data_IF_303709647246
#
_entry.id   IF_303709647246
#
_cell.length_a   1.000
_cell.length_b   1.000
_cell.length_c   1.000
_cell.angle_alpha   90.00
_cell.angle_beta   90.00
_cell.angle_gamma   90.00
#
_symmetry.space_group_name_H-M   'P 1'
#
loop_
_entity.id
_entity.type
_entity.pdbx_description
1 polymer ?
#
# COMPACT_ATOMS: atom_id res chain seq x y z
N UNK A 1 -26.15 1.76 -56.28
CA UNK A 1 -24.78 1.73 -55.44
C UNK A 1 -24.02 3.06 -54.31
N UNK A 2 -24.94 3.97 -54.22
CA UNK A 2 -24.26 4.85 -53.34
C UNK A 2 -24.97 5.14 -52.26
N UNK A 3 -26.74 4.15 -52.01
CA UNK A 3 -27.01 3.83 -50.40
C UNK A 3 -26.27 3.02 -49.49
N UNK A 4 -25.82 1.81 -50.35
CA UNK A 4 -24.98 1.25 -49.41
C UNK A 4 -23.65 1.63 -48.80
N UNK A 5 -23.10 2.52 -49.23
CA UNK A 5 -22.12 3.14 -48.54
C UNK A 5 -22.34 3.77 -47.71
N UNK A 6 -23.88 4.23 -47.37
CA UNK A 6 -24.09 5.46 -46.10
C UNK A 6 -24.67 4.50 -45.08
N UNK A 7 -24.89 3.54 -45.45
CA UNK A 7 -25.46 2.67 -44.63
C UNK A 7 -24.28 1.53 -43.45
N UNK A 8 -23.26 1.26 -44.41
CA UNK A 8 -22.00 0.82 -43.85
C UNK A 8 -21.16 2.00 -43.18
N UNK A 9 -21.00 3.39 -43.88
CA UNK A 9 -20.62 4.29 -42.25
C UNK A 9 -21.62 4.15 -41.36
N UNK A 10 -22.81 4.62 -41.39
CA UNK A 10 -23.40 4.55 -39.90
C UNK A 10 -23.10 3.14 -39.06
N UNK A 11 -23.31 1.74 -39.12
CA UNK A 11 -23.04 0.56 -38.92
C UNK A 11 -21.36 0.90 -38.19
N UNK A 12 -20.60 1.51 -39.00
CA UNK A 12 -19.24 1.76 -38.04
C UNK A 12 -18.93 2.34 -37.55
N UNK A 13 -20.02 3.35 -37.72
CA UNK A 13 -19.75 4.72 -36.65
C UNK A 13 -20.58 4.24 -35.10
N UNK A 14 -21.18 3.58 -35.54
CA UNK A 14 -22.49 2.65 -34.51
C UNK A 14 -21.56 1.88 -33.74
N UNK A 15 -20.94 0.66 -34.67
CA UNK A 15 -19.84 -0.09 -34.01
C UNK A 15 -18.50 0.63 -33.22
N UNK A 16 -18.28 1.74 -33.43
CA UNK A 16 -17.51 2.46 -33.37
C UNK A 16 -17.31 3.44 -31.54
N UNK A 17 -19.20 3.54 -31.90
CA UNK A 17 -19.56 4.28 -30.21
C UNK A 17 -20.08 3.29 -29.21
N UNK A 18 -20.25 2.11 -29.87
CA UNK A 18 -20.13 0.75 -28.82
C UNK A 18 -19.32 0.50 -28.13
N UNK A 19 -17.91 1.09 -28.95
CA UNK A 19 -16.57 0.04 -28.56
C UNK A 19 -16.27 0.77 -27.21
N UNK A 20 -16.55 2.35 -27.19
CA UNK A 20 -15.99 3.14 -25.71
C UNK A 20 -16.98 2.77 -24.73
N UNK A 21 -17.19 1.64 -24.63
CA UNK A 21 -17.74 0.93 -23.25
C UNK A 21 -17.33 1.41 -22.34
N UNK A 22 -17.73 1.97 -21.20
CA UNK A 22 -16.61 3.20 -19.92
C UNK A 22 -15.97 2.32 -19.55
N UNK A 23 -14.30 2.71 -19.94
CA UNK A 23 -13.46 2.38 -18.88
C UNK A 23 -13.43 3.36 -17.72
N UNK A 24 -13.67 2.28 -16.70
CA UNK A 24 -13.69 3.50 -15.12
C UNK A 24 -11.96 3.25 -15.28
N UNK A 25 -12.06 4.95 -14.89
CA UNK A 25 -10.72 4.88 -14.49
C UNK A 25 -9.83 4.47 -13.33
N UNK A 26 -9.08 3.47 -13.46
CA UNK A 26 -8.30 3.19 -12.06
C UNK A 26 -8.05 4.58 -11.03
N UNK A 27 -7.91 5.14 -10.21
CA UNK A 27 -7.89 5.83 -9.32
C UNK A 27 -6.25 5.45 -8.52
N UNK A 28 -5.50 6.76 -7.89
CA UNK A 28 -3.77 6.62 -7.27
C UNK A 28 -4.59 7.17 -6.32
N UNK A 29 -4.28 6.42 -4.81
CA UNK A 29 -3.70 7.00 -3.88
C UNK A 29 -2.34 7.13 -3.88
N UNK A 30 -1.61 8.15 -3.49
CA UNK A 30 -0.16 8.83 -2.91
C UNK A 30 -0.24 8.34 -1.33
N UNK A 31 0.71 7.75 -1.18
CA UNK A 31 1.36 7.06 0.22
C UNK A 31 2.65 8.23 0.95
N UNK A 32 2.29 8.64 2.04
CA UNK A 32 3.54 8.99 2.51
C UNK A 32 4.02 8.78 3.88
N UNK A 33 5.42 8.54 4.13
CA UNK A 33 5.51 8.30 5.62
C UNK A 33 6.85 8.97 5.87
N UNK A 34 6.76 9.58 6.76
CA UNK A 34 7.77 10.70 7.17
C UNK A 34 8.14 10.70 9.27
N UNK A 35 9.07 10.64 9.51
CA UNK A 35 9.69 10.64 10.72
C UNK A 35 9.68 12.17 10.75
N UNK A 36 9.07 13.20 11.51
CA UNK A 36 9.04 14.66 11.48
C UNK A 36 10.26 14.98 12.19
N UNK A 37 10.74 14.47 13.30
CA UNK A 37 12.36 14.88 13.81
C UNK A 37 11.36 16.09 15.23
N UNK A 38 10.63 15.51 16.36
CA UNK A 38 10.33 16.45 17.35
C UNK A 38 9.13 16.99 17.25
N UNK A 39 8.23 16.86 16.14
CA UNK A 39 7.00 18.12 16.01
C UNK A 39 6.26 18.59 16.96
N UNK A 40 6.47 20.15 16.94
CA UNK A 40 5.68 20.70 18.22
C UNK A 40 6.02 20.16 19.41
N UNK A 41 6.92 19.04 19.84
CA UNK A 41 7.39 18.60 21.50
C UNK A 41 8.81 19.46 21.30
N UNK A 42 9.55 19.98 22.26
CA UNK A 42 10.16 20.22 23.17
C UNK A 42 11.27 19.24 24.02
N UNK A 43 11.85 18.48 23.24
CA UNK A 43 12.98 17.58 23.31
C UNK A 43 14.76 17.88 23.47
N UNK A 44 15.03 17.64 24.53
CA UNK A 44 16.84 17.85 24.53
C UNK A 44 17.03 19.07 24.14
N UNK A 45 17.58 19.32 23.14
CA UNK A 45 18.63 20.27 22.18
C UNK A 45 17.03 20.83 20.80
N UNK A 46 16.23 20.22 20.71
CA UNK A 46 15.15 20.14 20.07
C UNK A 46 14.25 21.15 20.72
N UNK A 47 13.87 22.25 20.45
CA UNK A 47 13.34 23.39 20.59
C UNK A 47 12.00 24.04 19.56
N UNK A 48 11.69 25.25 20.27
CA UNK A 48 11.25 26.61 18.95
C UNK A 48 11.94 27.17 18.79
N UNK A 49 13.57 27.20 18.64
CA UNK A 49 14.46 28.25 18.30
C UNK A 49 15.20 27.00 17.04
N UNK A 50 15.33 25.81 17.52
CA UNK A 50 16.04 24.71 16.98
C UNK A 50 14.96 23.77 15.68
N UNK A 51 13.96 23.66 16.29
CA UNK A 51 12.89 22.99 15.75
C UNK A 51 11.45 23.38 15.48
N UNK A 52 11.79 24.70 15.00
CA UNK A 52 10.10 25.76 15.30
C UNK A 52 8.92 24.68 14.49
N UNK A 53 8.04 24.96 15.34
CA UNK A 53 7.02 23.87 14.23
C UNK A 53 6.45 25.05 13.15
N UNK A 54 6.60 26.16 13.11
CA UNK A 54 5.85 26.94 11.93
C UNK A 54 6.87 27.02 10.85
N UNK A 55 8.24 26.89 11.09
CA UNK A 55 9.24 27.20 10.28
C UNK A 55 8.72 25.53 9.30
N UNK A 56 8.56 24.68 10.33
CA UNK A 56 8.44 23.35 9.70
C UNK A 56 7.32 23.00 8.74
N UNK A 57 6.09 23.36 9.26
CA UNK A 57 4.74 23.68 8.58
C UNK A 57 5.38 24.42 7.01
N UNK A 58 6.28 25.44 7.07
CA UNK A 58 6.60 26.38 5.68
C UNK A 58 7.63 25.02 4.81
N UNK A 59 8.27 23.95 5.57
CA UNK A 59 9.07 23.23 4.68
C UNK A 59 8.16 22.18 4.62
N UNK A 60 7.22 21.53 5.11
CA UNK A 60 6.46 20.73 4.33
C UNK A 60 5.47 20.77 3.41
N UNK A 61 4.78 22.42 3.49
CA UNK A 61 4.12 23.31 2.40
C UNK A 61 4.85 22.89 0.91
N UNK A 62 6.39 23.34 0.96
CA UNK A 62 7.06 22.95 0.06
C UNK A 62 6.88 21.52 -0.19
N UNK A 63 7.34 20.50 0.35
CA UNK A 63 7.37 19.34 0.10
C UNK A 63 6.06 18.71 -0.69
N UNK A 64 4.86 19.48 -0.24
CA UNK A 64 3.21 19.27 -0.53
C UNK A 64 3.23 19.28 -2.06
N UNK A 65 4.13 20.73 -2.49
CA UNK A 65 3.83 21.42 -3.79
C UNK A 65 4.28 20.15 -4.45
N UNK A 66 5.43 19.66 -4.19
CA UNK A 66 5.89 18.58 -5.10
C UNK A 66 5.26 16.93 -4.72
N UNK A 67 5.21 16.26 -3.99
CA UNK A 67 4.64 15.50 -3.51
C UNK A 67 3.41 15.77 -2.52
N UNK A 68 1.75 15.69 -3.03
CA UNK A 68 1.02 15.80 -1.98
C UNK A 68 -0.11 13.99 -1.67
N UNK A 69 0.39 14.11 -0.81
CA UNK A 69 -0.09 12.58 -0.48
C UNK A 69 -1.94 12.47 -0.24
N UNK A 70 -1.93 11.35 -0.56
CA UNK A 70 -3.63 10.76 -0.15
C UNK A 70 -3.71 10.49 1.25
N UNK A 71 -2.73 9.70 1.70
CA UNK A 71 -2.51 9.18 3.04
C UNK A 71 -0.69 9.53 3.65
N UNK A 72 -1.01 10.53 4.62
CA UNK A 72 0.17 11.16 5.23
C UNK A 72 0.58 10.25 6.58
N UNK A 73 1.56 9.78 6.88
CA UNK A 73 1.52 9.00 8.29
C UNK A 73 3.32 9.99 8.47
N UNK A 74 3.20 10.12 9.95
CA UNK A 74 3.97 10.74 10.62
C UNK A 74 4.66 9.83 11.74
N UNK A 75 6.05 9.88 11.93
CA UNK A 75 6.93 9.66 13.45
C UNK A 75 6.71 11.19 13.76
N UNK A 76 7.19 10.76 15.92
CA UNK A 76 7.69 12.32 16.37
C UNK A 76 6.50 13.26 16.33
N UNK A 77 5.36 12.96 16.36
CA UNK A 77 4.58 14.36 16.66
C UNK A 77 4.29 14.21 17.78
N UNK A 78 4.34 15.59 18.56
CA UNK A 78 4.10 15.94 19.43
C UNK A 78 2.50 15.58 20.27
N UNK A 79 2.09 14.53 21.44
CA UNK A 79 1.52 13.65 21.82
C UNK A 79 0.44 14.97 22.86
N UNK A 80 0.17 16.05 21.69
CA UNK A 80 -0.82 16.84 21.91
C UNK A 80 -2.05 17.21 20.76
N UNK A 81 -3.19 17.51 20.66
CA UNK A 81 -4.10 17.60 19.95
C UNK A 81 -4.57 18.64 19.27
N UNK A 82 -3.44 19.85 20.01
CA UNK A 82 -3.14 21.27 19.04
C UNK A 82 -2.11 21.02 18.20
N UNK A 83 -1.56 20.53 18.54
CA UNK A 83 -0.28 20.26 17.74
C UNK A 83 -0.68 19.20 16.29
N UNK A 84 -1.18 18.44 16.67
CA UNK A 84 -1.86 17.57 15.89
C UNK A 84 -2.73 18.21 14.79
N UNK A 85 -3.53 19.43 15.61
CA UNK A 85 -4.29 19.82 14.53
C UNK A 85 -4.00 21.02 13.69
N UNK A 86 -2.71 21.58 14.17
CA UNK A 86 -1.87 22.74 14.33
C UNK A 86 -1.20 22.33 12.36
N UNK A 87 -0.85 21.02 12.37
CA UNK A 87 -0.21 20.71 11.24
C UNK A 87 -1.09 20.28 10.22
N UNK A 88 -2.38 19.85 10.69
CA UNK A 88 -3.31 19.52 9.54
C UNK A 88 -3.61 20.88 9.19
N UNK A 89 -4.02 22.19 9.74
CA UNK A 89 -4.90 23.55 9.43
C UNK A 89 -3.61 23.98 8.61
N UNK A 90 -1.97 24.01 9.31
CA UNK A 90 -1.35 24.78 8.76
C UNK A 90 -0.21 24.47 7.40
N UNK A 91 -0.25 23.39 7.20
CA UNK A 91 0.46 22.66 6.06
C UNK A 91 -0.20 21.89 5.06
N UNK A 92 -1.09 20.51 5.70
CA UNK A 92 -1.94 20.10 5.02
C UNK A 92 -3.08 20.52 3.96
N UNK A 93 -3.76 21.28 4.87
CA UNK A 93 -5.43 22.55 4.50
C UNK A 93 -4.91 23.30 4.54
N UNK A 94 -3.73 24.09 3.91
CA UNK A 94 -3.34 25.31 3.52
C UNK A 94 -3.30 25.70 2.27
N UNK A 95 -2.76 26.75 1.78
CA UNK A 95 -2.69 26.94 0.46
C UNK A 95 -4.02 26.67 -0.39
N UNK A 96 -5.00 27.01 0.40
CA UNK A 96 -6.32 26.71 -0.49
C UNK A 96 -6.97 25.32 -0.31
N UNK A 97 -5.99 24.64 0.06
CA UNK A 97 -6.54 22.82 0.38
C UNK A 97 -7.18 22.94 1.35
N UNK A 98 -8.38 22.16 2.03
CA UNK A 98 -9.51 22.11 2.71
C UNK A 98 -9.95 20.87 2.49
N UNK A 99 -9.28 19.80 2.28
CA UNK A 99 -9.60 18.35 2.06
C UNK A 99 -9.26 17.16 3.50
N UNK A 100 -8.19 17.87 3.50
CA UNK A 100 -7.52 17.19 4.74
C UNK A 100 -8.18 16.68 5.85
N UNK A 101 -8.30 15.72 6.59
CA UNK A 101 -8.88 15.57 7.96
C UNK A 101 -7.48 14.25 8.20
N UNK A 102 -8.06 13.98 10.16
CA UNK A 102 -6.54 13.10 10.48
C UNK A 102 -7.77 12.23 11.92
N UNK A 103 -7.14 11.28 11.52
CA UNK A 103 -7.51 10.20 12.91
C UNK A 103 -7.33 10.82 13.81
N UNK A 104 -8.20 10.00 14.62
CA UNK A 104 -7.86 10.26 16.59
C UNK A 104 -6.31 10.05 16.90
N UNK A 105 -5.69 11.41 17.67
CA UNK A 105 -4.59 10.64 18.05
C UNK A 105 -4.59 10.01 19.31
N UNK A 106 -3.61 9.37 19.54
CA UNK A 106 -3.46 8.53 20.82
C UNK A 106 -1.78 8.52 21.29
N UNK A 107 -1.59 8.13 22.72
CA UNK A 107 -0.07 8.25 23.18
C UNK A 107 -0.02 9.85 23.62
N UNK A 108 1.57 10.08 24.03
CA UNK A 108 1.43 11.09 25.01
C UNK A 108 2.84 11.55 24.38
N UNK A 109 3.59 11.24 23.85
CA UNK A 109 5.37 11.64 23.65
C UNK A 109 5.46 10.62 22.27
N UNK A 110 5.93 11.57 21.28
CA UNK A 110 6.43 11.18 20.19
C UNK A 110 5.42 10.81 19.79
N UNK A 111 4.34 10.85 19.38
CA UNK A 111 3.32 10.12 18.69
C UNK A 111 3.28 9.53 17.11
N UNK A 112 2.63 8.93 17.00
CA UNK A 112 2.37 8.41 14.99
C UNK A 112 1.21 8.99 14.99
N UNK A 113 1.26 9.63 13.87
CA UNK A 113 -0.68 9.95 13.58
C UNK A 113 -0.77 9.91 12.05
N UNK A 114 -1.96 9.47 11.43
CA UNK A 114 -2.47 9.24 10.05
C UNK A 114 -3.71 10.44 9.94
N UNK A 115 -3.18 11.44 8.53
CA UNK A 115 -3.64 12.17 7.97
C UNK A 115 -3.84 11.73 6.64
N UNK A 116 -5.57 11.79 5.75
CA UNK A 116 -5.70 11.41 5.07
C UNK A 116 -6.41 12.63 4.24
N UNK A 117 -6.70 12.50 2.38
CA UNK A 117 -7.78 13.18 1.93
C UNK A 117 -9.01 12.51 1.85
N UNK A 118 -9.67 13.65 2.79
CA UNK A 118 -11.59 13.13 2.70
C UNK A 118 -11.74 13.06 1.87
N UNK A 119 -11.70 13.19 0.63
CA UNK A 119 -12.18 13.77 -1.03
C UNK A 119 -12.53 12.12 -1.15
N UNK A 120 -11.06 11.40 -0.89
CA UNK A 120 -10.87 9.72 -1.65
C UNK A 120 -10.76 8.61 -0.75
N UNK A 121 -10.87 9.18 0.55
CA UNK A 121 -10.98 7.99 2.00
C UNK A 121 -11.66 8.34 2.81
N UNK A 122 -12.10 7.48 4.02
CA UNK A 122 -12.50 7.49 5.32
C UNK A 122 -12.23 6.64 6.03
N UNK A 123 -12.34 6.93 7.35
CA UNK A 123 -11.92 5.93 8.20
C UNK A 123 -13.07 5.33 8.71
N UNK A 124 -12.59 4.25 8.79
CA UNK A 124 -13.76 3.08 9.67
C UNK A 124 -13.34 2.55 10.84
N UNK A 125 -11.83 2.83 10.92
CA UNK A 125 -11.65 1.89 12.47
C UNK A 125 -10.43 2.55 12.80
N UNK A 126 -10.01 2.95 13.93
CA UNK A 126 -8.67 2.96 14.25
C UNK A 126 -8.44 2.04 15.72
N UNK A 127 -7.29 1.53 15.85
CA UNK A 127 -6.71 1.21 17.37
C UNK A 127 -5.00 1.74 17.80
N UNK A 128 -4.57 1.16 19.19
CA UNK A 128 -3.34 1.36 19.57
C UNK A 128 -3.18 0.03 19.87
N UNK A 129 -1.58 -0.21 19.64
CA UNK A 129 -0.93 -1.03 20.61
C UNK A 129 0.19 -0.56 21.27
N UNK A 130 0.47 -0.49 22.64
CA UNK A 130 1.12 0.18 23.52
C UNK A 130 2.77 -0.59 23.23
N UNK A 131 3.83 -0.24 23.03
CA UNK A 131 4.86 -0.81 23.11
C UNK A 131 5.99 -0.88 23.59
N UNK A 132 5.84 -1.20 25.06
CA UNK A 132 6.65 -0.90 26.23
C UNK A 132 6.68 0.24 26.84
N UNK A 133 7.88 1.19 26.45
CA UNK A 133 7.31 2.53 26.83
C UNK A 133 6.43 3.45 26.37
N UNK A 134 6.09 4.59 27.07
CA UNK A 134 5.03 5.78 25.75
C UNK A 134 5.66 6.38 25.39
N UNK A 135 6.79 6.17 24.38
CA UNK A 135 7.20 6.71 23.14
C UNK A 135 7.26 5.74 22.17
N UNK A 136 7.08 4.11 22.61
CA UNK A 136 6.24 3.74 21.45
C UNK A 136 5.44 2.80 21.11
N UNK A 137 4.55 3.11 20.35
CA UNK A 137 3.32 2.85 19.43
C UNK A 137 3.20 1.72 18.30
N UNK A 138 2.64 1.22 18.23
CA UNK A 138 1.95 0.87 16.58
C UNK A 138 0.37 1.61 16.68
N UNK A 139 0.23 1.89 15.59
CA UNK A 139 -0.85 2.35 16.09
C UNK A 139 -1.49 1.76 14.12
N UNK A 140 -2.74 1.32 14.53
CA UNK A 140 -4.05 0.39 13.25
C UNK A 140 -4.64 1.30 12.68
N UNK A 141 -4.68 1.63 11.45
CA UNK A 141 -5.94 2.36 11.03
C UNK A 141 -6.70 1.88 9.85
N UNK A 142 -8.12 1.44 9.70
CA UNK A 142 -8.69 0.86 8.41
C UNK A 142 -9.75 1.92 8.19
N UNK A 143 -8.89 2.51 6.56
CA UNK A 143 -9.38 3.27 6.34
C UNK A 143 -10.06 2.23 4.90
N UNK A 144 -11.39 3.16 4.20
CA UNK A 144 -11.66 2.62 2.96
C UNK A 144 -11.63 3.65 2.13
N UNK A 145 -12.02 3.42 0.80
CA UNK A 145 -11.98 4.46 -0.31
C UNK A 145 -13.27 4.80 -0.48
N UNK A 146 -13.73 5.84 -0.78
CA UNK A 146 -15.01 6.30 -1.28
C UNK A 146 -14.95 6.50 -2.76
N UNK A 147 -15.62 5.01 -3.42
CA UNK A 147 -15.74 4.90 -4.69
C UNK A 147 -16.80 5.71 -4.90
N UNK A 148 -16.97 5.94 -6.25
CA UNK A 148 -18.05 7.35 -6.64
C UNK A 148 -19.26 5.99 -6.83
N UNK A 149 -19.03 4.78 -6.81
CA UNK A 149 -20.78 4.08 -7.13
C UNK A 149 -21.00 3.92 -5.03
N UNK A 150 -20.31 4.23 -4.45
CA UNK A 150 -20.41 3.62 -2.98
C UNK A 150 -21.80 4.06 -2.69
N UNK A 151 -22.63 5.60 -2.99
CA UNK A 151 -23.69 6.00 -2.75
C UNK A 151 -24.58 4.87 -3.32
N UNK A 152 -24.41 4.25 -4.66
CA UNK A 152 -25.39 3.23 -5.14
C UNK A 152 -25.43 1.86 -4.66
N UNK A 153 -24.41 1.89 -3.50
CA UNK A 153 -24.63 0.40 -2.81
C UNK A 153 -23.33 -0.56 -3.27
N UNK A 154 -22.16 -0.28 -4.01
CA UNK A 154 -21.42 -1.01 -4.80
C UNK A 154 -20.01 -1.12 -2.94
N UNK A 155 -19.71 -2.42 -3.42
CA UNK A 155 -18.61 -2.60 -2.58
C UNK A 155 -17.29 -1.37 -2.83
N UNK A 156 -16.77 -1.63 -1.41
CA UNK A 156 -15.64 -1.00 -1.72
C UNK A 156 -14.19 -1.43 -0.96
N UNK A 157 -13.23 -0.72 -1.36
CA UNK A 157 -11.69 -1.50 -1.25
C UNK A 157 -11.15 -0.93 0.14
N UNK A 158 -10.75 -1.60 1.23
CA UNK A 158 -10.59 -1.17 2.34
C UNK A 158 -8.75 -1.27 2.29
N UNK A 159 -8.18 -0.55 3.41
CA UNK A 159 -6.75 -0.19 3.16
C UNK A 159 -6.90 -0.35 5.00
N UNK A 160 -6.07 -1.50 5.33
CA UNK A 160 -5.31 -1.75 6.56
C UNK A 160 -4.26 -1.01 6.63
N UNK A 161 -3.73 -0.23 7.78
CA UNK A 161 -2.42 0.55 7.98
C UNK A 161 -2.36 0.47 9.10
N UNK A 162 -0.79 -0.06 9.20
CA UNK A 162 0.05 0.21 10.72
C UNK A 162 0.91 1.09 10.64
N UNK A 163 1.16 2.03 11.85
CA UNK A 163 2.22 2.98 11.65
C UNK A 163 2.80 2.94 13.03
N UNK A 164 4.78 2.79 12.99
CA UNK A 164 5.59 2.01 14.23
C UNK A 164 6.21 3.32 14.12
N UNK A 165 6.99 3.39 15.15
CA UNK A 165 7.97 4.07 14.96
C UNK A 165 8.78 2.85 16.31
N UNK A 166 10.30 2.67 15.75
CA UNK A 166 10.23 1.43 16.49
C UNK A 166 11.29 1.66 17.69
N UNK A 167 11.95 0.76 18.50
CA UNK A 167 13.02 1.41 19.81
C UNK A 167 14.42 1.86 18.62
N UNK A 168 14.75 2.83 18.83
CA UNK A 168 16.52 3.25 18.43
C UNK A 168 17.55 3.12 18.90
N UNK A 169 18.63 3.38 18.32
CA UNK A 169 19.79 2.72 18.86
C UNK A 169 19.98 1.06 18.61
N UNK A 170 21.86 1.00 18.62
CA UNK A 170 21.95 -0.51 17.90
C UNK A 170 22.69 -1.16 19.35
N UNK A 171 22.39 -0.80 20.30
CA UNK A 171 22.77 -2.01 21.35
C UNK A 171 22.00 -3.55 21.49
N UNK A 172 22.46 -4.25 21.85
CA UNK A 172 21.78 -5.28 21.77
C UNK A 172 20.66 -5.09 22.68
N UNK A 173 20.43 -4.68 23.28
CA UNK A 173 19.34 -4.49 23.83
C UNK A 173 17.80 -3.45 22.83
N UNK A 174 18.90 -2.89 22.47
CA UNK A 174 17.87 -2.07 21.53
C UNK A 174 17.23 -2.96 20.50
N UNK A 175 18.06 -3.70 19.56
CA UNK A 175 18.02 -4.35 18.75
C UNK A 175 16.76 -5.68 19.17
N UNK A 176 17.06 -6.38 20.78
CA UNK A 176 15.85 -7.11 21.60
C UNK A 176 14.46 -6.43 21.17
N UNK A 177 14.56 -5.19 22.09
CA UNK A 177 13.33 -4.98 21.84
C UNK A 177 12.68 -4.53 20.49
N UNK A 178 13.32 -4.10 19.68
CA UNK A 178 12.60 -3.86 17.96
C UNK A 178 12.24 -5.16 17.66
N UNK A 179 12.74 -6.52 18.41
CA UNK A 179 12.38 -7.75 18.13
C UNK A 179 10.77 -8.13 19.12
N UNK A 180 10.86 -7.65 20.32
CA UNK A 180 9.85 -7.55 20.88
C UNK A 180 8.77 -6.86 20.29
N UNK A 181 8.77 -6.04 19.61
CA UNK A 181 7.87 -4.92 19.57
C UNK A 181 7.37 -5.51 18.35
N UNK A 182 8.15 -5.92 17.28
CA UNK A 182 7.48 -6.57 15.94
C UNK A 182 6.36 -7.66 16.22
N UNK A 183 7.34 -8.60 17.03
CA UNK A 183 6.72 -9.68 17.52
C UNK A 183 5.14 -9.25 18.03
N UNK A 184 5.00 -8.28 18.96
CA UNK A 184 3.56 -7.96 19.59
C UNK A 184 2.52 -7.47 18.33
N UNK A 185 3.17 -6.59 17.72
CA UNK A 185 2.80 -6.13 16.26
C UNK A 185 1.93 -7.36 15.61
N UNK A 186 2.76 -8.00 15.04
CA UNK A 186 2.49 -8.95 14.15
C UNK A 186 1.25 -9.89 14.97
N UNK A 187 1.46 -10.59 16.21
CA UNK A 187 0.39 -11.13 17.14
C UNK A 187 -0.58 -9.97 16.76
N UNK A 188 -1.00 -9.45 16.90
CA UNK A 188 -2.04 -8.39 16.85
C UNK A 188 -2.78 -8.22 15.44
N UNK A 189 -2.09 -8.52 14.99
CA UNK A 189 -2.49 -8.44 13.67
C UNK A 189 -2.86 -9.83 13.31
N UNK A 190 -2.62 -10.92 13.51
CA UNK A 190 -2.97 -12.54 13.46
C UNK A 190 -4.25 -11.95 14.03
N UNK A 191 -4.53 -11.79 15.62
CA UNK A 191 -5.50 -11.37 16.16
C UNK A 191 -7.08 -10.67 15.37
N UNK A 192 -6.42 -9.62 15.13
CA UNK A 192 -7.74 -8.93 14.67
C UNK A 192 -7.70 -9.05 13.15
N UNK A 193 -7.17 -10.17 12.67
CA UNK A 193 -7.85 -10.88 11.05
C UNK A 193 -7.17 -10.04 10.15
N UNK A 194 -6.36 -9.36 10.30
CA UNK A 194 -5.83 -8.02 9.32
C UNK A 194 -4.83 -9.08 8.78
N UNK A 195 -5.63 -9.45 7.27
CA UNK A 195 -4.74 -9.84 6.20
C UNK A 195 -5.08 -9.37 4.93
N UNK A 196 -4.53 -8.98 3.70
CA UNK A 196 -4.85 -8.60 2.46
C UNK A 196 -4.15 -7.23 2.14
N UNK A 197 -5.07 -6.29 2.16
CA UNK A 197 -4.65 -5.11 1.58
C UNK A 197 -4.13 -4.27 2.92
N UNK A 198 -3.08 -4.94 3.96
CA UNK A 198 -2.18 -4.40 4.89
C UNK A 198 -0.76 -3.71 4.24
N UNK A 199 -0.92 -2.49 4.87
CA UNK A 199 0.54 -1.48 5.05
C UNK A 199 1.06 -1.60 6.35
N UNK A 200 2.23 -1.75 5.93
CA UNK A 200 2.92 -1.42 7.31
C UNK A 200 3.91 -0.33 6.78
N UNK A 201 4.10 0.95 8.10
CA UNK A 201 5.19 2.11 7.64
C UNK A 201 5.84 2.45 8.67
N UNK A 202 6.58 3.48 9.11
CA UNK A 202 7.60 3.95 9.81
C UNK A 202 8.35 3.76 9.65
N UNK A 203 9.44 4.89 10.69
CA UNK A 203 10.67 4.78 11.00
C UNK A 203 10.94 3.26 11.90
N UNK A 204 11.57 2.47 11.61
CA UNK A 204 11.63 1.03 12.28
C UNK A 204 13.32 0.71 12.48
N UNK A 205 14.17 1.78 12.92
CA UNK A 205 15.21 2.36 13.56
C UNK A 205 16.46 0.70 13.06
N UNK A 206 16.24 0.13 12.04
CA UNK A 206 17.05 -1.34 11.55
C UNK A 206 17.69 -0.81 11.14
N UNK A 207 19.30 -1.78 11.19
CA UNK A 207 20.05 -1.50 10.89
C UNK A 207 20.64 -2.35 9.25
N UNK A 208 20.02 -3.56 9.35
CA UNK A 208 20.15 -4.76 8.43
C UNK A 208 18.69 -5.75 8.17
N UNK A 209 18.48 -6.41 7.58
CA UNK A 209 17.67 -7.52 7.19
C UNK A 209 17.87 -8.41 7.83
N UNK A 210 18.69 -9.02 8.44
CA UNK A 210 18.62 -9.75 9.50
C UNK A 210 18.67 -9.78 10.75
N UNK A 211 18.44 -8.37 11.49
CA UNK A 211 17.68 -8.33 12.68
C UNK A 211 16.39 -8.84 12.81
N UNK A 212 16.18 -9.73 13.76
CA UNK A 212 14.76 -10.19 13.96
C UNK A 212 13.82 -9.73 14.22
N UNK A 213 13.94 -8.46 14.21
CA UNK A 213 12.65 -7.54 14.08
C UNK A 213 12.37 -7.50 13.01
N UNK A 214 13.42 -7.48 11.83
CA UNK A 214 12.45 -6.81 10.54
C UNK A 214 12.23 -8.73 9.95
N UNK A 215 12.75 -9.82 10.08
CA UNK A 215 12.04 -11.01 10.14
C UNK A 215 11.28 -11.56 10.55
N UNK A 216 10.25 -10.90 11.34
CA UNK A 216 9.77 -11.22 12.31
C UNK A 216 8.38 -10.20 11.10
N UNK A 217 8.58 -9.58 10.54
CA UNK A 217 7.63 -8.79 9.41
C UNK A 217 7.46 -9.56 7.92
N UNK A 218 8.81 -10.08 7.49
CA UNK A 218 9.35 -10.61 6.03
C UNK A 218 9.10 -12.03 6.51
N UNK A 219 9.09 -12.45 7.75
CA UNK A 219 9.56 -14.45 7.54
C UNK A 219 8.71 -14.79 8.60
N UNK A 220 7.51 -13.99 9.14
CA UNK A 220 6.82 -14.72 10.62
C UNK A 220 6.55 -16.45 10.15
N UNK A 221 5.89 -17.21 11.25
CA UNK A 221 5.44 -18.28 11.30
C UNK A 221 4.37 -18.47 10.64
N UNK A 222 3.51 -17.23 10.64
CA UNK A 222 2.05 -17.82 9.68
C UNK A 222 3.04 -16.66 8.59
N UNK A 223 2.87 -17.40 7.45
CA UNK A 223 3.81 -16.48 6.11
C UNK A 223 2.52 -15.92 5.42
N UNK A 224 0.94 -16.22 5.62
CA UNK A 224 -0.11 -15.36 5.18
C UNK A 224 0.06 -14.23 5.29
N UNK A 225 0.65 -13.76 6.59
CA UNK A 225 0.88 -12.02 6.82
C UNK A 225 2.25 -11.69 6.94
N UNK A 226 2.69 -12.58 6.08
CA UNK A 226 4.38 -12.08 5.20
C UNK A 226 4.26 -10.83 5.00
N UNK A 227 4.71 -9.63 5.27
CA UNK A 227 5.35 -8.14 4.40
C UNK A 227 6.65 -8.18 3.49
N UNK A 228 6.31 -7.74 2.22
CA UNK A 228 7.32 -7.66 1.51
C UNK A 228 7.79 -5.72 1.47
N UNK A 229 9.42 -5.59 1.02
CA UNK A 229 10.03 -4.53 1.11
C UNK A 229 9.53 -4.30 -0.58
N UNK A 230 9.14 -3.47 -1.21
CA UNK A 230 8.82 -3.20 -2.95
C UNK A 230 9.79 -2.61 -3.45
N UNK A 231 10.91 -2.36 -2.77
CA UNK A 231 12.11 -1.73 -3.38
C UNK A 231 13.20 -3.32 -3.34
N UNK A 232 12.90 -4.32 -2.68
CA UNK A 232 13.42 -5.87 -2.66
C UNK A 232 15.10 -5.68 -2.08
N UNK A 233 15.55 -4.95 -1.69
CA UNK A 233 16.76 -4.21 -1.35
C UNK A 233 17.29 -4.76 0.03
N UNK A 234 16.70 -6.12 0.25
CA UNK A 234 16.99 -6.68 2.03
C UNK A 234 18.40 -6.34 1.70
N UNK A 235 19.56 -6.28 2.77
CA UNK A 235 20.65 -6.14 3.02
C UNK A 235 21.08 -5.52 4.28
N UNK A 236 22.38 -4.91 4.57
CA UNK A 236 22.82 -4.10 5.16
C UNK A 236 22.99 -2.93 5.15
N UNK A 237 22.03 -2.00 5.31
CA UNK A 237 21.74 -0.58 5.03
C UNK A 237 22.36 0.11 6.14
N UNK A 238 23.13 0.02 7.19
CA UNK A 238 24.07 1.14 7.97
C UNK A 238 25.30 1.13 7.23
N UNK A 239 25.48 2.14 6.90
CA UNK A 239 27.28 2.81 6.96
C UNK A 239 27.67 1.68 5.37
N UNK A 240 26.15 1.78 4.52
CA UNK A 240 26.83 1.30 3.52
C UNK A 240 26.64 1.90 2.45
N UNK A 241 27.54 2.41 1.41
CA UNK A 241 27.52 2.80 0.39
C UNK A 241 26.71 1.91 -1.04
N UNK A 242 26.49 0.68 -1.05
CA UNK A 242 25.65 -0.43 -1.94
C UNK A 242 24.16 0.32 -1.85
N UNK A 243 23.93 0.93 -0.11
CA UNK A 243 22.60 1.23 -0.33
C UNK A 243 22.64 2.60 -0.14
N UNK A 244 23.34 3.68 -0.53
CA UNK A 244 23.07 4.68 -0.49
C UNK A 244 22.36 5.62 -1.30
N UNK A 245 21.85 5.23 -2.13
CA UNK A 245 20.64 5.12 -3.05
C UNK A 245 19.15 5.53 -2.51
N UNK A 246 19.15 4.75 -0.93
CA UNK A 246 17.92 4.48 -0.55
C UNK A 246 18.11 4.48 1.07
N UNK A 247 19.01 5.01 1.18
CA UNK A 247 19.37 5.59 2.65
C UNK A 247 18.27 6.82 2.75
N UNK A 248 17.51 6.75 4.05
CA UNK A 248 16.90 7.82 4.85
C UNK A 248 17.04 8.42 6.16
N UNK A 249 18.18 8.42 6.41
CA UNK A 249 18.70 9.28 7.73
C UNK A 249 20.79 9.19 7.65
N UNK A 250 21.14 10.54 8.27
CA UNK A 250 20.83 11.37 8.77
C UNK A 250 20.52 12.29 7.63
N UNK A 251 19.91 13.51 7.61
CA UNK A 251 20.34 14.38 6.46
C UNK A 251 21.35 15.31 6.96
N UNK A 252 21.75 15.20 8.24
CA UNK A 252 22.63 15.91 8.80
C UNK A 252 24.16 15.70 9.33
N UNK A 253 25.08 15.84 8.93
CA UNK A 253 26.44 15.59 9.58
C UNK A 253 26.61 15.64 10.58
N UNK A 254 26.00 16.36 11.24
CA UNK A 254 26.65 17.41 12.77
C UNK A 254 25.55 17.18 13.32
N UNK A 255 25.74 16.41 15.25
CA UNK A 255 24.58 15.96 15.50
C UNK A 255 23.87 17.69 16.44
N UNK A 256 22.97 17.39 16.49
CA UNK A 256 22.09 18.57 17.72
C UNK A 256 20.94 18.29 18.34
N UNK A 257 19.63 19.41 17.20
CA UNK A 257 18.55 18.79 17.47
C UNK A 257 18.44 17.55 16.49
N UNK A 258 18.91 17.90 15.37
CA UNK A 258 19.00 16.18 14.34
C UNK A 258 20.13 15.38 14.69
N UNK A 259 19.68 14.26 14.75
CA UNK A 259 20.96 12.94 14.41
C UNK A 259 21.99 13.61 13.42
N UNK A 260 22.85 13.09 13.98
CA UNK A 260 24.35 13.45 12.91
C UNK A 260 24.78 12.26 11.78
N UNK A 261 25.57 11.87 11.75
CA UNK A 261 26.37 10.79 10.96
C UNK A 261 26.20 10.80 9.28
N UNK A 262 25.05 12.05 8.87
CA UNK A 262 24.94 11.95 7.48
C UNK A 262 24.23 11.34 6.69
N UNK A 263 23.69 10.64 5.45
CA UNK A 263 23.11 9.66 4.58
C UNK A 263 23.44 8.54 4.89
N UNK A 264 23.48 8.11 6.07
CA UNK A 264 24.27 6.81 6.13
C UNK A 264 23.01 5.47 6.67
N UNK A 265 22.00 5.53 6.84
CA UNK A 265 21.02 4.85 7.19
C UNK A 265 19.82 4.41 6.48
N UNK A 266 18.91 3.33 6.53
CA UNK A 266 17.42 2.98 5.74
C UNK A 266 16.65 3.36 7.11
N UNK A 267 15.87 3.84 7.66
CA UNK A 267 15.24 3.06 8.69
C UNK A 267 13.79 3.75 8.81
N UNK A 268 13.40 4.39 6.91
CA UNK A 268 12.07 4.66 6.94
C UNK A 268 11.47 3.32 6.06
N UNK A 269 10.30 2.85 6.19
CA UNK A 269 9.82 1.77 5.61
C UNK A 269 8.27 2.29 5.26
N UNK A 270 7.99 1.38 4.08
CA UNK A 270 7.05 1.46 3.38
C UNK A 270 6.77 0.01 3.12
N UNK A 271 6.41 -1.10 3.67
CA UNK A 271 6.32 -2.47 3.48
C UNK A 271 4.28 -3.05 3.27
N UNK A 272 4.33 -4.02 2.40
CA UNK A 272 3.01 -4.11 1.73
C UNK A 272 3.05 -6.00 2.25
N UNK A 273 1.65 -6.26 2.25
CA UNK A 273 1.74 -7.70 2.01
C UNK A 273 1.41 -7.75 0.65
N UNK A 274 1.48 -9.14 0.33
CA UNK A 274 1.26 -9.82 -0.70
C UNK A 274 0.17 -9.28 -1.88
N UNK A 275 -0.93 -9.40 -1.18
CA UNK A 275 -1.67 -8.95 -2.11
C UNK A 275 -2.28 -7.61 -2.70
N UNK A 276 -1.06 -6.79 -1.94
CA UNK A 276 -0.88 -5.63 -2.88
C UNK A 276 -0.09 -5.49 -3.75
N UNK A 277 0.91 -6.77 -4.00
CA UNK A 277 1.63 -6.80 -5.42
C UNK A 277 1.15 -7.41 -6.57
N UNK A 278 -0.23 -8.24 -5.97
CA UNK A 278 -0.62 -9.06 -6.69
C UNK A 278 -1.92 -8.84 -7.42
N UNK A 279 -2.51 -7.56 -7.03
CA UNK A 279 -3.76 -6.84 -6.63
C UNK A 279 -4.53 -7.53 -7.14
N UNK A 280 -5.36 -8.60 -5.41
CA UNK A 280 -5.89 -9.61 -4.91
C UNK A 280 -6.50 -9.20 -4.67
N UNK A 281 -7.32 -8.09 -3.95
CA UNK A 281 -8.58 -7.20 -3.17
C UNK A 281 -8.45 -5.54 -3.82
N UNK A 282 -8.15 -5.79 -5.29
CA UNK A 282 -8.59 -4.54 -5.76
C UNK A 282 -8.02 -2.84 -5.56
N UNK A 283 -6.58 -3.45 -4.43
CA UNK A 283 -5.47 -2.24 -4.50
C UNK A 283 -4.71 -2.94 -4.70
N UNK A 284 -3.66 -2.58 -5.52
CA UNK A 284 -1.97 -2.93 -5.82
C UNK A 284 -0.91 -1.67 -5.43
N UNK A 285 0.18 -1.93 -5.21
CA UNK A 285 1.53 -1.08 -5.18
C UNK A 285 1.45 -0.74 -6.75
N UNK A 286 1.71 0.71 -6.84
CA UNK A 286 1.95 0.81 -8.75
C UNK A 286 3.46 0.63 -8.11
N UNK A 287 3.92 -0.52 -9.05
CA UNK A 287 5.97 -0.84 -9.63
C UNK A 287 6.46 0.44 -9.87
N UNK A 288 7.83 0.36 -9.16
CA UNK A 288 8.78 1.60 -9.24
C UNK A 288 7.98 3.17 -9.01
N UNK A 289 7.11 3.56 -8.01
CA UNK A 289 6.66 4.49 -7.39
C UNK A 289 7.24 4.51 -6.23
N UNK A 290 7.95 3.18 -5.70
CA UNK A 290 8.60 3.45 -3.83
C UNK A 290 9.51 4.43 -4.25
N UNK A 291 9.57 5.71 -3.67
CA UNK A 291 10.82 6.77 -3.56
C UNK A 291 11.35 7.37 -1.98
N UNK A 292 12.11 7.35 -1.73
CA UNK A 292 12.67 8.70 -0.76
C UNK A 292 13.03 9.82 -1.55
N UNK A 293 12.34 10.83 -0.79
CA UNK A 293 11.95 11.97 -1.51
C UNK A 293 13.58 12.66 -0.98
N UNK A 294 14.31 13.21 -2.37
CA UNK A 294 15.72 13.89 -1.38
C UNK A 294 16.81 13.09 -2.04
N UNK A 295 16.66 12.02 -1.54
CA UNK A 295 17.58 11.05 -1.89
C UNK A 295 18.30 10.63 -3.76
N UNK A 296 19.49 11.22 -3.61
CA UNK A 296 20.09 11.20 -5.11
C UNK A 296 20.97 9.94 -5.30
N UNK A 297 21.49 9.31 -3.92
CA UNK A 297 22.38 8.72 -3.94
C UNK A 297 24.40 9.05 -3.88
N UNK A 298 24.00 10.20 -3.77
CA UNK A 298 25.40 11.22 -3.63
C UNK A 298 26.10 11.61 -2.55
N UNK A 299 24.91 11.56 -1.13
CA UNK A 299 25.47 12.24 -0.01
C UNK A 299 25.75 11.31 1.13
N UNK A 300 26.06 10.27 1.09
CA UNK A 300 26.78 8.48 1.43
C UNK A 300 27.54 9.57 2.77
N UNK A 301 27.03 9.39 4.11
CA UNK A 301 27.85 9.47 5.18
C UNK A 301 28.23 11.53 4.96
N UNK A 302 27.65 11.94 4.57
CA UNK A 302 27.50 13.45 4.35
C UNK A 302 26.28 14.25 4.56
N UNK A 303 25.73 15.32 4.77
CA UNK A 303 24.72 16.03 4.66
C UNK A 303 24.09 16.49 3.66
N UNK A 304 22.95 16.20 3.46
CA UNK A 304 21.93 16.68 2.52
C UNK A 304 22.37 17.79 1.69
N UNK A 305 22.77 18.78 2.02
CA UNK A 305 23.62 20.02 2.06
C UNK A 305 24.61 19.86 1.36
N UNK A 306 25.50 19.23 1.18
CA UNK A 306 26.80 18.53 0.85
C UNK A 306 27.20 18.50 -0.03
N UNK A 307 26.67 19.63 -1.44
CA UNK A 307 27.44 19.25 -2.57
C UNK A 307 25.79 19.89 -3.44
N UNK A 308 25.81 19.27 -4.53
CA UNK A 308 24.69 20.07 -5.64
C UNK A 308 23.41 18.29 -4.94
N UNK A 309 21.96 18.35 -5.23
CA UNK A 309 21.41 17.50 -5.54
C UNK A 309 21.13 17.80 -7.13
N UNK A 310 21.45 16.97 -7.60
CA UNK A 310 21.13 16.58 -9.16
C UNK A 310 18.93 16.30 -9.17
N UNK A 311 18.72 15.45 -8.12
CA UNK A 311 17.38 14.62 -8.79
C UNK A 311 16.59 15.95 -8.36
N UNK A 312 16.58 16.64 -7.52
CA UNK A 312 15.66 17.31 -6.49
C UNK A 312 15.78 18.95 -6.62
N UNK A 313 14.80 19.29 -6.65
CA UNK A 313 15.02 21.34 -6.78
C UNK A 313 15.81 21.65 -5.20
N UNK A 314 16.32 22.46 -5.23
CA UNK A 314 17.22 23.00 -4.19
C UNK A 314 16.37 23.42 -2.70
N UNK A 315 15.41 24.20 -3.26
CA UNK A 315 14.46 24.81 -2.03
C UNK A 315 13.86 23.65 -1.59
N UNK A 316 13.37 22.32 -2.72
CA UNK A 316 12.52 21.43 -1.64
C UNK A 316 13.87 21.02 -1.37
N UNK A 317 15.17 20.42 -1.39
CA UNK A 317 16.18 20.07 -0.76
C UNK A 317 16.60 20.70 0.70
N UNK A 318 16.57 22.00 0.41
CA UNK A 318 16.95 22.68 1.74
C UNK A 318 15.35 22.55 3.11
N UNK A 319 14.39 22.33 2.40
CA UNK A 319 12.97 21.88 2.80
C UNK A 319 13.02 20.87 3.79
N UNK A 320 13.83 20.08 2.92
CA UNK A 320 13.80 18.89 3.63
C UNK A 320 15.07 18.33 4.62
N UNK A 321 15.87 19.05 4.41
CA UNK A 321 17.24 19.35 5.39
C UNK A 321 16.88 19.88 6.66
N UNK A 322 16.15 21.23 6.29
CA UNK A 322 15.64 21.86 7.69
C UNK A 322 14.33 21.08 8.45
N UNK A 323 13.30 20.37 7.99
CA UNK A 323 12.38 19.92 8.80
C UNK A 323 12.72 18.86 9.13
N UNK A 324 13.76 17.98 9.11
CA UNK A 324 13.80 16.55 9.65
C UNK A 324 15.31 15.77 9.43
N UNK A 325 15.84 15.31 10.49
CA UNK A 325 16.96 14.39 10.11
C UNK A 325 16.78 12.87 8.97
N UNK A 326 15.34 13.00 9.00
CA UNK A 326 15.09 11.99 8.29
C UNK A 326 14.16 12.56 6.77
N UNK A 327 14.35 11.90 5.80
CA UNK A 327 13.38 11.70 4.38
C UNK A 327 12.11 11.05 4.42
N UNK A 328 11.16 11.77 3.97
CA UNK A 328 10.17 11.21 3.13
C UNK A 328 10.74 9.93 2.38
N UNK A 329 9.36 8.79 2.85
CA UNK A 329 9.64 7.97 1.93
C UNK A 329 7.83 7.76 1.18
N UNK A 330 7.78 7.32 0.49
CA UNK A 330 6.56 7.43 -0.86
C UNK A 330 6.14 6.11 -1.44
N UNK A 331 4.79 5.98 -1.87
CA UNK A 331 4.62 5.21 -2.55
C UNK A 331 3.13 5.20 -3.06
N UNK A 332 2.52 4.81 -4.51
CA UNK A 332 1.53 5.04 -5.05
C UNK A 332 0.83 3.79 -5.17
N UNK A 333 -0.33 3.80 -4.78
CA UNK A 333 -1.67 2.72 -5.17
C UNK A 333 -2.34 3.03 -5.86
N UNK A 334 -2.61 2.05 -6.59
CA UNK A 334 -3.43 1.84 -7.60
C UNK A 334 -4.98 1.29 -7.44
N UNK A 335 -6.04 1.78 -7.26
CA UNK A 335 -7.10 1.24 -6.84
C UNK A 335 -8.12 0.68 -8.06
N UNK A 336 -8.38 -0.53 -8.19
CA UNK A 336 -9.62 -1.40 -9.07
C UNK A 336 -10.92 -1.13 -8.78
N UNK A 337 -11.13 0.27 -9.61
CA UNK A 337 -12.76 0.36 -9.49
C UNK A 337 -13.40 -0.50 -10.47
N UNK A 338 -12.75 -1.91 -10.59
CA UNK A 338 -13.84 -2.84 -11.65
C UNK A 338 -14.59 -3.24 -10.83
N UNK A 339 -15.94 -2.31 -11.67
CA UNK A 339 -17.50 -2.74 -10.81
C UNK A 339 -17.95 -4.21 -10.99
N UNK A 340 -17.06 -4.83 -9.53
CA UNK A 340 -18.39 -6.06 -9.28
C UNK A 340 -20.05 -5.31 -8.76
N UNK A 341 -20.19 -4.75 -9.49
CA UNK A 341 -21.99 -4.47 -9.72
C UNK A 341 -22.27 -6.16 -10.06
N UNK A 342 -21.96 -6.88 -9.49
CA UNK A 342 -22.22 -8.08 -9.06
C UNK A 342 -22.46 -8.67 -7.43
N UNK A 343 -23.30 -8.30 -6.76
CA UNK A 343 -23.41 -8.64 -5.36
C UNK A 343 -22.55 -9.56 -5.51
N UNK A 344 -21.85 -9.73 -4.10
CA UNK A 344 -20.47 -10.27 -3.45
C UNK A 344 -21.08 -11.88 -4.05
N UNK A 345 -19.82 -12.30 -4.57
CA UNK A 345 -19.53 -13.44 -4.90
C UNK A 345 -19.83 -14.30 -3.67
N UNK A 346 -21.32 -14.59 -3.45
CA UNK A 346 -21.50 -15.91 -2.60
C UNK A 346 -20.59 -16.91 -2.56
N UNK A 347 -19.90 -17.42 -1.55
CA UNK A 347 -18.96 -18.44 -1.86
C UNK A 347 -19.42 -19.30 -2.25
N UNK A 348 -18.70 -19.62 -4.12
CA UNK A 348 -18.71 -20.09 -5.45
C UNK A 348 -19.21 -21.35 -5.38
N UNK A 349 -18.28 -21.64 -4.08
CA UNK A 349 -18.18 -23.74 -3.67
C UNK A 349 -17.47 -24.13 -4.93
N UNK A 350 -16.31 -23.07 -5.49
CA UNK A 350 -15.85 -23.52 -6.63
C UNK A 350 -14.07 -23.10 -6.94
N UNK A 351 -13.48 -23.29 -7.11
CA UNK A 351 -12.08 -22.92 -7.10
C UNK A 351 -11.12 -23.85 -8.30
N UNK A 352 -11.29 -22.74 -9.04
CA UNK A 352 -10.22 -23.47 -10.45
C UNK A 352 -8.61 -23.62 -10.03
N UNK A 353 -8.48 -24.51 -10.30
CA UNK A 353 -6.84 -25.23 -9.93
C UNK A 353 -5.91 -25.54 -11.13
N UNK A 354 -4.73 -24.48 -10.87
CA UNK A 354 -3.82 -24.45 -12.12
C UNK A 354 -4.38 -24.00 -13.18
N UNK A 355 -3.19 -23.04 -13.70
CA UNK A 355 -3.87 -22.02 -14.48
C UNK A 355 -2.25 -21.59 -15.10
N UNK A 356 -2.06 -21.98 -16.54
CA UNK A 356 -2.18 -22.20 -17.37
C UNK A 356 -2.42 -23.91 -17.32
N UNK A 357 -3.13 -24.32 -18.16
CA UNK A 357 -3.63 -25.98 -17.81
C UNK A 357 -3.20 -26.74 -18.86
N UNK A 358 -2.71 -27.72 -18.87
CA UNK A 358 -2.21 -28.57 -20.16
C UNK A 358 -3.28 -29.63 -19.63
N UNK A 359 -4.05 -30.44 -20.83
CA UNK A 359 -4.40 -31.58 -21.19
C UNK A 359 -5.64 -31.53 -20.13
N UNK A 360 -6.07 -31.04 -18.60
CA UNK A 360 -6.83 -31.23 -17.92
C UNK A 360 -7.62 -29.84 -17.04
N UNK A 361 -8.22 -29.16 -17.44
CA UNK A 361 -9.50 -27.73 -16.43
C UNK A 361 -9.66 -28.82 -15.38
N UNK A 362 -9.08 -28.32 -14.14
CA UNK A 362 -9.24 -29.09 -12.80
C UNK A 362 -10.05 -27.87 -12.15
N UNK A 363 -11.51 -28.43 -11.30
CA UNK A 363 -11.79 -27.36 -10.40
C UNK A 363 -12.45 -27.82 -9.29
N UNK A 364 -11.64 -27.47 -8.20
CA UNK A 364 -11.92 -28.19 -6.63
C UNK A 364 -13.51 -27.75 -6.07
N UNK A 365 -14.30 -28.32 -5.90
CA UNK A 365 -15.42 -27.89 -5.21
C UNK A 365 -14.91 -27.73 -3.87
N UNK A 366 -15.36 -26.74 -3.19
CA UNK A 366 -15.05 -26.44 -1.77
C UNK A 366 -16.51 -26.31 -0.48
N UNK A 367 -17.71 -26.30 -1.42
CA UNK A 367 -18.94 -26.37 -0.86
C UNK A 367 -19.81 -27.22 -1.31
N UNK A 368 -20.61 -27.39 -0.56
CA UNK A 368 -22.11 -28.55 -1.11
C UNK A 368 -22.57 -27.84 -2.17
N UNK A 369 -23.01 -28.15 -3.64
CA UNK A 369 -23.43 -27.12 -4.38
C UNK A 369 -23.97 -28.43 -5.32
N UNK A 370 -25.57 -27.82 -5.91
CA UNK A 370 -26.06 -28.43 -6.84
C UNK A 370 -25.66 -28.70 -8.09
N UNK A 371 -26.36 -29.74 -8.89
CA UNK A 371 -25.64 -30.14 -10.44
C UNK A 371 -25.59 -28.74 -10.83
N UNK A 372 -24.71 -28.77 -12.09
CA UNK A 372 -24.25 -27.59 -12.80
C UNK A 372 -23.95 -27.76 -13.78
N UNK A 373 -24.09 -26.91 -15.22
CA UNK A 373 -23.71 -27.02 -16.22
C UNK A 373 -22.14 -25.80 -16.25
N UNK A 374 -21.99 -26.51 -17.25
CA UNK A 374 -20.39 -25.64 -17.61
C UNK A 374 -20.32 -25.71 -19.51
N UNK A 375 -19.89 -24.65 -19.77
CA UNK A 375 -19.22 -24.21 -21.42
C UNK A 375 -18.03 -23.32 -21.15
N UNK A 376 -17.21 -23.94 -22.44
CA UNK A 376 -15.97 -23.41 -22.32
C UNK A 376 -15.96 -22.63 -23.75
N UNK A 377 -15.46 -21.09 -23.96
CA UNK A 377 -16.14 -20.64 -24.74
C UNK A 377 -14.70 -20.49 -25.70
N UNK A 378 -14.06 -19.98 -26.76
CA UNK A 378 -12.89 -19.67 -27.32
C UNK A 378 -12.92 -18.42 -26.84
N UNK A 379 -11.85 -17.26 -26.90
CA UNK A 379 -11.70 -15.83 -26.96
C UNK A 379 -12.94 -15.34 -27.97
N UNK A 380 -13.05 -15.89 -28.99
CA UNK A 380 -14.13 -15.34 -30.26
C UNK A 380 -15.80 -15.33 -30.05
N UNK A 381 -15.78 -16.07 -28.55
CA UNK A 381 -17.35 -16.45 -28.28
C UNK A 381 -18.02 -17.52 -28.85
N UNK A 382 -17.36 -18.35 -29.38
CA UNK A 382 -17.83 -20.01 -29.82
C UNK A 382 -17.52 -20.99 -28.96
N UNK A 383 -18.86 -21.49 -28.26
CA UNK A 383 -18.60 -22.92 -27.25
C UNK A 383 -18.22 -23.90 -27.88
N UNK A 384 -16.74 -24.04 -27.41
CA UNK A 384 -15.96 -24.91 -27.77
C UNK A 384 -16.36 -26.41 -27.11
N UNK A 385 -16.84 -26.52 -26.04
CA UNK A 385 -16.98 -27.57 -25.21
C UNK A 385 -18.34 -27.16 -23.91
N UNK A 386 -19.10 -28.28 -23.67
CA UNK A 386 -19.89 -28.19 -22.71
C UNK A 386 -20.03 -29.15 -22.18
N UNK A 387 -21.65 -29.17 -21.04
CA UNK A 387 -21.62 -30.75 -20.22
C UNK A 387 -22.21 -30.27 -18.87
N UNK A 388 -22.23 -31.26 -18.12
CA UNK A 388 -22.98 -30.94 -16.81
C UNK A 388 -22.14 -31.76 -15.51
N UNK A 389 -21.42 -31.28 -14.29
CA UNK A 389 -20.99 -31.76 -13.23
C UNK A 389 -21.67 -31.92 -12.46
N UNK A 390 -21.55 -33.52 -11.78
CA UNK A 390 -22.74 -33.47 -10.02
C UNK A 390 -21.35 -33.49 -9.07
N UNK A 391 -21.30 -32.41 -8.73
CA UNK A 391 -20.45 -32.18 -7.67
C UNK A 391 -20.49 -32.50 -6.26
N UNK A 392 -19.41 -33.13 -5.48
CA UNK A 392 -19.30 -33.47 -4.56
C UNK A 392 -18.70 -32.95 -3.31
N UNK A 393 -18.73 -32.50 -2.21
CA UNK A 393 -17.80 -31.28 -1.67
C UNK A 393 -16.60 -32.02 -1.12
N UNK A 394 -15.48 -31.33 -1.60
CA UNK A 394 -13.78 -31.88 -1.16
C UNK A 394 -13.23 -32.31 -2.56
N UNK A 395 -14.17 -32.88 -3.58
CA UNK A 395 -14.00 -33.03 -4.90
C UNK A 395 -12.99 -32.54 -5.86
N UNK A 396 -12.52 -33.05 -6.25
CA UNK A 396 -11.80 -32.08 -7.59
C UNK A 396 -12.59 -32.84 -8.91
N UNK A 397 -13.23 -32.02 -10.02
CA UNK A 397 -13.89 -32.28 -11.25
C UNK A 397 -12.91 -32.00 -12.49
N UNK A 398 -12.78 -32.78 -12.95
CA UNK A 398 -12.10 -32.97 -13.75
C UNK A 398 -12.69 -32.55 -15.46
N UNK A 399 -12.24 -31.44 -16.30
CA UNK A 399 -13.05 -31.18 -17.36
C UNK A 399 -11.71 -31.38 -18.57
N UNK A 400 -11.33 -32.24 -19.38
CA UNK A 400 -10.55 -32.76 -20.48
C UNK A 400 -10.74 -31.70 -21.06
N UNK A 401 -9.31 -30.92 -21.65
CA UNK A 401 -9.32 -30.49 -22.98
C UNK A 401 -9.21 -30.39 -24.21
N UNK A 402 -9.05 -31.59 -24.40
CA UNK A 402 -8.71 -32.86 -25.53
C UNK A 402 -8.07 -31.69 -26.63
N UNK A 403 -7.95 -32.14 -27.61
CA UNK A 403 -7.58 -31.41 -28.82
C UNK A 403 -7.75 -29.94 -29.08
N UNK A 404 -8.11 -28.93 -28.10
CA UNK A 404 -7.97 -27.71 -28.37
C UNK A 404 -6.60 -27.37 -28.25
N UNK A 405 -5.94 -26.23 -29.31
CA UNK A 405 -5.43 -25.52 -29.73
C UNK A 405 -5.36 -24.79 -27.88
N UNK A 406 -3.52 -24.31 -28.35
CA UNK A 406 -2.69 -23.68 -26.65
C UNK A 406 -3.38 -22.23 -27.27
N UNK A 407 -4.08 -21.55 -26.22
CA UNK A 407 -4.91 -19.89 -26.09
C UNK A 407 -5.53 -19.72 -24.98
N UNK A 408 -6.27 -19.04 -24.63
CA UNK A 408 -7.09 -18.40 -24.07
C UNK A 408 -8.56 -18.67 -24.31
N UNK A 409 -9.68 -19.53 -23.51
CA UNK A 409 -10.82 -19.45 -23.21
C UNK A 409 -11.61 -18.71 -22.02
N UNK A 410 -12.65 -19.16 -22.04
CA UNK A 410 -13.43 -18.53 -20.87
C UNK A 410 -14.62 -20.06 -20.20
N UNK A 411 -14.55 -20.29 -19.07
CA UNK A 411 -15.03 -21.39 -18.58
C UNK A 411 -16.30 -20.52 -18.06
N UNK A 412 -17.46 -20.66 -18.40
CA UNK A 412 -18.35 -20.35 -17.69
C UNK A 412 -19.59 -21.81 -16.99
N UNK A 413 -19.60 -21.56 -15.85
CA UNK A 413 -20.16 -22.11 -14.71
C UNK A 413 -22.02 -21.89 -14.65
N UNK A 414 -22.87 -22.65 -14.83
CA UNK A 414 -24.55 -22.07 -14.60
C UNK A 414 -24.85 -23.44 -13.44
N UNK A 415 -25.15 -22.53 -12.69
CA UNK A 415 -25.98 -23.20 -11.56
C UNK A 415 -27.17 -23.12 -11.45
N UNK A 416 -27.80 -23.40 -11.12
CA UNK A 416 -29.39 -23.00 -10.44
C UNK A 416 -29.40 -22.02 -9.43
N UNK A 417 -30.51 -21.01 -9.51
CA UNK A 417 -30.58 -20.32 -8.50
C UNK A 417 -29.33 -19.22 -7.77
N UNK A 418 -28.25 -19.47 -8.93
CA UNK A 418 -27.09 -18.26 -9.23
C UNK A 418 -26.82 -17.94 -10.04
N UNK A 419 -26.07 -16.28 -9.68
CA UNK A 419 -25.29 -16.14 -11.20
C UNK A 419 -24.30 -16.83 -11.61
N UNK A 420 -24.10 -16.73 -12.89
CA UNK A 420 -23.43 -17.53 -13.97
C UNK A 420 -21.72 -17.03 -13.20
N UNK A 421 -21.18 -17.80 -12.71
CA UNK A 421 -19.52 -17.83 -12.80
C UNK A 421 -18.34 -18.30 -13.93
N UNK A 422 -17.92 -17.21 -14.01
CA UNK A 422 -16.71 -17.66 -15.47
C UNK A 422 -15.17 -17.33 -15.24
N UNK A 423 -14.70 -18.14 -15.46
CA UNK A 423 -13.18 -18.59 -14.92
C UNK A 423 -12.43 -18.45 -16.72
N UNK A 424 -11.36 -17.47 -16.41
CA UNK A 424 -10.40 -17.35 -17.64
C UNK A 424 -9.46 -18.63 -17.68
N UNK A 425 -8.99 -19.17 -18.32
CA UNK A 425 -8.62 -20.73 -18.72
C UNK A 425 -7.30 -20.17 -19.53
N UNK A 426 -6.16 -20.64 -19.53
CA UNK A 426 -5.02 -20.25 -20.59
C UNK A 426 -4.13 -22.07 -21.01
N UNK A 427 -4.88 -22.15 -22.18
CA UNK A 427 -4.29 -24.03 -22.57
C UNK A 427 -2.94 -23.68 -23.14
N UNK A 428 -2.11 -24.86 -22.21
CA UNK A 428 -0.87 -24.87 -23.15
C UNK A 428 -0.43 -26.41 -23.88
#
# INVERSE_FOLDING_TARGET
MHNLKKLNLFIFLFLFIAFFGQLKAQDTLRVMQYNLLNYGKDVYSCDQQTNNRDDKNGYLKILFSHYLPDIFTVNEMNGDEADVKYLLDNALNADGRTQYVQAEYSGSYLINMLYYNANKLALKWQGRLVLGSNERDANFYRLYYKSPDLADGADTVFINYVVVHLKAGSEASDISTRTTETKNIMAELEQMGWNGNVIFSGDCNLYNSDEQAFQNLIAPSNTSYSFYDPLGREGNWHSNLTFADIHTQSTHSASGCASGGGMDDRFDFILVQEDLLNNTNNLSYKEGSYEAIGQDGQHFNKSLLDGANSDYPADLVNALYNNSDHLPVTMQLIVDQTTTGINDIADIGVRLLGNPVSGIIKLEVQAQLPKFGYQLFSISGNTVKSGVVYPSRGTTVSIPTGKLPAGIYLLKLKMANRAPVTFKVILQ
#
